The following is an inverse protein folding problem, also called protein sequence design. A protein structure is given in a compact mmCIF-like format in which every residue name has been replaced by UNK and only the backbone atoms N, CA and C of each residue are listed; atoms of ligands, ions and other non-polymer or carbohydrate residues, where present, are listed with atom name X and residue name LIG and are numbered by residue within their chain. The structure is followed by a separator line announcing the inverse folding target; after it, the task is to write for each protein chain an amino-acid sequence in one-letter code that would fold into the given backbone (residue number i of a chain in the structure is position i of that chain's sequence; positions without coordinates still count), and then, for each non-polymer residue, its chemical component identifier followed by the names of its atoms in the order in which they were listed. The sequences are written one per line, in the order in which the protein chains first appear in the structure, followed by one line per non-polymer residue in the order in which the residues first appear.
data_IF_741979913335
#
_entry.id   IF_741979913335
#
_cell.length_a   1.000
_cell.length_b   1.000
_cell.length_c   1.000
_cell.angle_alpha   90.00
_cell.angle_beta   90.00
_cell.angle_gamma   90.00
#
_symmetry.space_group_name_H-M   'P 1'
#
loop_
_entity.id
_entity.type
_entity.pdbx_description
1 polymer ?
#
# COMPACT_ATOMS: atom_id res chain seq x y z
N UNK A 1 -61.77 -3.33 16.19
CA UNK A 1 -62.83 -4.00 14.92
C UNK A 1 -62.32 -2.94 13.89
N UNK A 2 -62.16 -4.07 12.52
CA UNK A 2 -62.36 -3.48 11.39
C UNK A 2 -61.03 -2.51 10.52
N UNK A 3 -59.96 -3.13 9.88
CA UNK A 3 -60.10 -2.41 8.77
C UNK A 3 -59.12 -3.81 7.88
N UNK A 4 -59.85 -4.42 6.93
CA UNK A 4 -59.38 -4.95 5.21
C UNK A 4 -58.06 -5.82 5.31
N UNK A 5 -58.14 -6.39 4.87
CA UNK A 5 -57.23 -7.44 4.08
C UNK A 5 -56.90 -7.28 2.68
N UNK A 6 -55.81 -7.03 2.16
CA UNK A 6 -55.31 -6.90 1.08
C UNK A 6 -55.27 -8.71 0.86
N UNK A 7 -55.64 -8.58 -0.95
CA UNK A 7 -55.70 -9.80 -1.77
C UNK A 7 -53.96 -10.08 -2.16
N UNK A 8 -54.02 -11.14 -2.25
CA UNK A 8 -52.60 -12.44 -2.49
C UNK A 8 -52.79 -13.14 -4.10
N UNK A 9 -52.28 -13.08 -4.56
CA UNK A 9 -52.31 -13.30 -5.90
C UNK A 9 -51.33 -13.95 -6.26
N UNK A 10 -51.24 -15.18 -5.89
CA UNK A 10 -50.15 -16.80 -6.41
C UNK A 10 -50.50 -16.81 -7.59
N UNK A 11 -49.48 -16.42 -8.65
CA UNK A 11 -49.06 -17.43 -9.93
C UNK A 11 -47.82 -18.21 -9.91
N UNK A 12 -47.91 -19.62 -9.71
CA UNK A 12 -46.98 -21.04 -10.00
C UNK A 12 -46.91 -21.08 -11.40
N UNK A 13 -45.38 -21.33 -12.17
CA UNK A 13 -44.62 -20.74 -13.59
C UNK A 13 -44.11 -22.62 -12.99
N UNK A 14 -43.97 -23.57 -12.90
CA UNK A 14 -43.30 -24.46 -13.29
C UNK A 14 -42.70 -24.67 -14.63
N UNK A 15 -40.87 -24.28 -14.85
CA UNK A 15 -40.39 -24.77 -15.62
C UNK A 15 -39.50 -25.67 -15.61
N UNK A 16 -39.66 -27.04 -16.88
CA UNK A 16 -39.38 -27.81 -17.03
C UNK A 16 -37.98 -27.99 -17.62
N UNK A 17 -37.07 -29.21 -16.35
CA UNK A 17 -35.69 -29.12 -16.77
C UNK A 17 -35.50 -29.89 -18.54
N UNK A 18 -35.05 -29.72 -19.14
CA UNK A 18 -34.08 -30.63 -20.20
C UNK A 18 -32.71 -30.98 -20.08
N UNK A 19 -32.15 -31.88 -20.50
CA UNK A 19 -30.56 -32.03 -20.18
C UNK A 19 -30.07 -31.74 -21.23
N UNK A 20 -28.75 -30.44 -21.41
CA UNK A 20 -28.12 -30.54 -21.87
C UNK A 20 -26.95 -31.14 -21.96
N UNK A 21 -27.13 -32.24 -23.19
CA UNK A 21 -25.29 -32.41 -23.31
C UNK A 21 -24.33 -31.57 -23.70
N UNK A 22 -23.12 -31.00 -22.84
CA UNK A 22 -21.83 -30.61 -23.63
C UNK A 22 -20.80 -31.24 -23.81
N UNK A 23 -20.54 -31.61 -25.56
CA UNK A 23 -19.61 -32.02 -26.43
C UNK A 23 -18.50 -30.77 -26.08
N UNK A 24 -17.42 -31.40 -25.47
CA UNK A 24 -15.99 -30.50 -25.22
C UNK A 24 -15.43 -30.68 -26.44
N UNK A 25 -15.49 -29.54 -27.61
CA UNK A 25 -14.59 -29.28 -28.71
C UNK A 25 -13.29 -28.72 -28.46
N UNK A 26 -12.61 -28.97 -28.25
CA UNK A 26 -11.35 -28.61 -28.55
C UNK A 26 -11.27 -27.61 -29.45
N UNK A 27 -11.13 -26.55 -29.47
CA UNK A 27 -10.52 -25.45 -30.99
C UNK A 27 -9.61 -24.68 -30.13
N UNK A 28 -8.17 -24.76 -31.16
CA UNK A 28 -7.25 -23.52 -30.80
C UNK A 28 -7.37 -22.18 -31.45
N UNK A 29 -7.92 -20.93 -30.74
CA UNK A 29 -7.81 -20.00 -31.40
C UNK A 29 -6.91 -19.05 -31.53
N UNK A 30 -6.73 -18.64 -32.27
CA UNK A 30 -5.62 -17.85 -32.99
C UNK A 30 -6.02 -16.21 -32.43
N UNK A 31 -5.66 -15.59 -31.62
CA UNK A 31 -5.57 -14.30 -30.95
C UNK A 31 -6.35 -13.36 -31.58
N UNK A 32 -7.86 -13.12 -32.20
CA UNK A 32 -8.80 -11.90 -33.02
C UNK A 32 -8.25 -10.74 -32.40
N UNK A 33 -8.08 -9.86 -33.51
CA UNK A 33 -7.75 -8.45 -33.41
C UNK A 33 -9.28 -8.21 -32.80
N UNK A 34 -8.90 -7.05 -30.93
CA UNK A 34 -10.30 -6.47 -30.28
C UNK A 34 -11.33 -5.94 -30.95
N UNK A 35 -11.34 -5.02 -31.94
CA UNK A 35 -12.19 -4.40 -33.07
C UNK A 35 -12.43 -5.05 -34.15
N UNK A 36 -11.78 -6.65 -34.70
CA UNK A 36 -12.10 -7.04 -36.22
C UNK A 36 -11.87 -8.40 -36.06
N UNK A 37 -12.70 -9.24 -36.88
CA UNK A 37 -12.68 -10.96 -36.94
C UNK A 37 -13.51 -11.57 -36.11
N UNK A 38 -13.75 -12.74 -36.21
CA UNK A 38 -14.50 -13.54 -35.49
C UNK A 38 -14.09 -13.82 -34.56
N UNK A 39 -14.72 -13.12 -33.34
CA UNK A 39 -14.41 -12.88 -31.64
C UNK A 39 -14.14 -11.36 -31.24
N UNK A 40 -14.12 -10.86 -31.96
CA UNK A 40 -14.06 -9.68 -31.51
C UNK A 40 -15.19 -8.98 -30.61
N UNK A 41 -15.42 -7.91 -29.61
CA UNK A 41 -15.98 -7.96 -28.45
C UNK A 41 -15.90 -5.93 -28.76
N UNK A 42 -17.12 -5.24 -28.30
CA UNK A 42 -17.22 -4.13 -28.05
C UNK A 42 -16.24 -3.51 -26.65
N UNK A 43 -16.86 -3.85 -26.05
CA UNK A 43 -15.46 -3.34 -24.59
C UNK A 43 -14.07 -3.48 -24.49
N UNK A 44 -13.67 -4.60 -25.23
CA UNK A 44 -12.16 -4.70 -25.99
C UNK A 44 -11.58 -3.57 -26.74
N UNK A 45 -12.63 -3.69 -27.22
CA UNK A 45 -12.28 -2.78 -28.78
C UNK A 45 -12.36 -1.15 -27.66
N UNK A 46 -13.08 -0.94 -27.43
CA UNK A 46 -13.11 0.64 -26.47
C UNK A 46 -12.07 0.66 -25.78
N UNK A 47 -11.70 -0.28 -24.70
CA UNK A 47 -10.98 -0.61 -24.26
C UNK A 47 -8.93 -0.09 -25.23
N UNK A 48 -9.10 -1.47 -26.04
CA UNK A 48 -7.62 -0.84 -26.47
C UNK A 48 -8.00 0.38 -26.93
N UNK A 49 -8.87 1.57 -27.37
CA UNK A 49 -8.96 2.83 -28.50
C UNK A 49 -8.37 3.80 -27.10
N UNK A 50 -9.30 3.66 -25.95
CA UNK A 50 -8.72 4.81 -24.86
C UNK A 50 -7.38 4.16 -24.80
N UNK A 51 -6.85 3.03 -24.83
CA UNK A 51 -5.30 3.12 -24.15
C UNK A 51 -4.62 3.65 -25.20
N UNK A 52 -4.77 3.36 -26.33
CA UNK A 52 -3.82 4.33 -27.86
C UNK A 52 -4.37 5.25 -27.51
N UNK A 53 -5.53 6.05 -27.51
CA UNK A 53 -5.83 7.12 -27.15
C UNK A 53 -4.68 8.19 -25.90
N UNK A 54 -4.46 7.51 -24.98
CA UNK A 54 -3.96 8.00 -23.59
C UNK A 54 -2.76 8.00 -23.47
N UNK A 55 -2.41 6.83 -24.60
CA UNK A 55 -0.88 6.29 -24.47
C UNK A 55 0.36 6.75 -25.74
N UNK A 56 -0.40 7.30 -26.96
CA UNK A 56 0.11 7.29 -28.01
C UNK A 56 1.00 6.10 -29.09
N UNK A 57 0.37 4.97 -28.85
CA UNK A 57 0.39 3.89 -29.32
C UNK A 57 0.19 3.57 -30.87
N UNK A 58 0.64 2.78 -31.48
CA UNK A 58 0.38 2.62 -32.89
C UNK A 58 -1.06 2.03 -32.74
N UNK A 59 -2.02 1.90 -33.55
CA UNK A 59 -3.10 1.87 -33.87
C UNK A 59 -3.51 0.09 -33.96
N UNK A 60 -3.12 -0.92 -33.44
CA UNK A 60 -3.21 -1.74 -33.58
C UNK A 60 -4.43 -2.82 -33.21
N UNK A 61 -5.45 -1.82 -32.55
CA UNK A 61 -6.67 -2.52 -32.17
C UNK A 61 -7.55 -2.82 -33.62
N UNK A 62 -7.43 -2.91 -34.56
CA UNK A 62 -7.69 -3.44 -35.67
C UNK A 62 -7.24 -4.34 -36.61
N UNK A 63 -6.20 -4.72 -36.39
CA UNK A 63 -5.35 -5.60 -36.90
C UNK A 63 -4.87 -7.19 -36.38
N UNK A 64 -4.88 -7.86 -37.22
CA UNK A 64 -4.57 -9.45 -37.14
C UNK A 64 -3.47 -9.48 -36.34
N UNK A 65 -2.79 -10.97 -35.45
CA UNK A 65 -1.59 -10.86 -34.99
C UNK A 65 -0.95 -11.80 -35.96
N UNK A 66 0.36 -11.56 -35.94
CA UNK A 66 1.23 -11.82 -36.99
C UNK A 66 1.29 -13.50 -36.56
N UNK A 67 1.87 -14.31 -38.04
CA UNK A 67 1.86 -15.87 -37.38
C UNK A 67 2.57 -16.21 -36.79
N UNK A 68 2.39 -16.66 -35.44
CA UNK A 68 3.70 -17.52 -34.57
C UNK A 68 4.53 -18.00 -35.72
N UNK A 69 5.74 -18.41 -35.59
CA UNK A 69 6.95 -19.43 -35.87
C UNK A 69 6.76 -20.25 -35.62
N UNK A 70 6.37 -21.72 -36.00
CA UNK A 70 6.72 -22.97 -35.69
C UNK A 70 8.19 -23.63 -34.57
N UNK A 71 7.79 -23.62 -33.54
CA UNK A 71 8.60 -24.87 -32.20
C UNK A 71 9.19 -25.55 -32.91
N UNK A 72 10.36 -25.80 -33.02
CA UNK A 72 11.32 -26.58 -33.43
C UNK A 72 11.13 -28.02 -32.81
N UNK A 73 11.35 -29.65 -33.06
CA UNK A 73 10.47 -30.50 -31.90
C UNK A 73 12.00 -30.85 -30.84
N UNK A 74 11.57 -31.61 -30.04
CA UNK A 74 12.38 -31.93 -28.40
C UNK A 74 13.05 -33.06 -28.76
N UNK A 75 14.59 -33.16 -28.92
CA UNK A 75 15.21 -33.82 -28.84
C UNK A 75 15.72 -34.73 -27.45
N UNK A 76 14.85 -35.43 -27.22
CA UNK A 76 14.88 -36.68 -25.93
C UNK A 76 16.72 -37.22 -25.71
N UNK A 77 17.38 -36.46 -24.51
CA UNK A 77 18.51 -36.98 -24.35
C UNK A 77 18.62 -37.85 -23.09
N UNK A 78 18.98 -39.07 -23.32
CA UNK A 78 19.16 -40.01 -22.47
C UNK A 78 20.06 -40.07 -21.84
N UNK A 79 19.77 -40.27 -20.34
CA UNK A 79 20.34 -40.23 -18.54
C UNK A 79 20.97 -41.73 -18.92
N UNK A 80 22.15 -41.62 -18.01
CA UNK A 80 23.10 -43.10 -18.62
C UNK A 80 22.62 -43.69 -16.78
N UNK A 81 22.61 -45.15 -16.81
CA UNK A 81 22.35 -45.57 -15.56
C UNK A 81 23.35 -45.38 -14.20
N UNK A 82 22.73 -45.16 -13.36
CA UNK A 82 23.83 -44.99 -12.34
C UNK A 82 23.84 -46.36 -11.60
N UNK A 83 25.67 -46.34 -11.11
CA UNK A 83 25.39 -48.14 -10.46
C UNK A 83 25.17 -48.24 -8.95
N UNK A 84 24.98 -49.27 -8.34
CA UNK A 84 24.28 -48.97 -7.43
C UNK A 84 25.29 -48.54 -5.85
N UNK A 85 24.19 -48.27 -5.16
CA UNK A 85 25.25 -47.51 -3.78
C UNK A 85 25.73 -48.66 -2.89
N UNK A 86 26.99 -48.54 -2.20
CA UNK A 86 27.25 -49.39 -0.95
C UNK A 86 27.87 -47.83 -0.05
N UNK A 87 27.25 -48.42 1.23
CA UNK A 87 27.12 -47.13 2.17
C UNK A 87 28.53 -47.71 2.98
N UNK A 88 29.35 -46.41 2.92
CA UNK A 88 30.88 -46.37 3.99
C UNK A 88 30.69 -46.74 4.97
N UNK A 89 31.65 -47.17 5.62
CA UNK A 89 31.94 -47.60 7.22
C UNK A 89 32.13 -46.26 8.08
N UNK A 90 31.09 -46.36 9.51
CA UNK A 90 31.56 -44.84 10.01
C UNK A 90 32.87 -44.60 10.50
N UNK A 91 33.25 -43.83 10.21
CA UNK A 91 35.06 -43.14 10.57
C UNK A 91 34.94 -42.23 11.59
N UNK A 92 35.53 -42.01 12.67
CA UNK A 92 35.40 -41.27 13.84
C UNK A 92 35.44 -39.77 13.18
N UNK A 93 34.20 -38.87 13.28
CA UNK A 93 34.74 -37.36 12.72
C UNK A 93 35.88 -36.53 13.81
N UNK A 94 36.63 -36.33 13.05
CA UNK A 94 37.13 -35.05 13.32
C UNK A 94 36.65 -34.17 12.81
N UNK A 95 36.39 -32.88 13.90
CA UNK A 95 35.85 -31.69 13.39
C UNK A 95 36.18 -30.71 12.17
N UNK A 96 35.83 -31.27 11.13
CA UNK A 96 36.32 -30.11 10.22
C UNK A 96 35.60 -28.75 9.97
N UNK A 97 36.81 -28.00 10.35
CA UNK A 97 36.30 -25.87 10.45
C UNK A 97 35.08 -25.74 9.35
N UNK A 98 34.30 -25.24 9.47
CA UNK A 98 33.14 -25.08 8.51
C UNK A 98 33.87 -23.87 7.18
N UNK A 99 32.96 -24.47 6.34
CA UNK A 99 33.40 -24.04 4.95
C UNK A 99 33.28 -22.41 4.95
N UNK A 100 34.45 -21.82 4.62
CA UNK A 100 34.31 -19.99 4.58
C UNK A 100 33.20 -19.85 4.26
N UNK A 101 32.29 -18.93 5.41
CA UNK A 101 31.52 -18.06 5.03
C UNK A 101 32.40 -17.25 4.49
N UNK A 102 31.66 -16.96 2.81
CA UNK A 102 32.21 -15.77 2.24
C UNK A 102 32.25 -14.63 2.98
N UNK A 103 33.20 -13.81 2.84
CA UNK A 103 33.34 -12.28 3.49
C UNK A 103 32.48 -12.02 3.56
N UNK A 104 31.79 -11.25 5.11
CA UNK A 104 31.27 -10.44 5.42
C UNK A 104 30.60 -9.90 3.72
N UNK A 105 29.15 -9.60 3.66
CA UNK A 105 29.24 -8.69 1.99
C UNK A 105 29.30 -6.98 2.57
N UNK A 106 30.13 -6.61 2.59
CA UNK A 106 30.37 -5.21 3.24
C UNK A 106 29.26 -4.60 2.86
N UNK A 107 28.20 -3.83 3.61
CA UNK A 107 27.40 -3.24 3.38
C UNK A 107 27.85 -2.20 2.52
N UNK A 108 27.29 -1.36 1.17
CA UNK A 108 27.41 -0.27 0.61
C UNK A 108 27.82 0.38 1.52
N UNK A 109 29.13 1.69 1.86
CA UNK A 109 29.00 2.41 2.49
C UNK A 109 29.16 3.96 2.25
N UNK A 110 28.16 4.56 2.69
CA UNK A 110 27.77 6.33 1.99
C UNK A 110 28.83 6.97 2.69
N UNK A 111 29.63 7.45 2.29
CA UNK A 111 30.39 8.45 2.66
C UNK A 111 30.49 9.21 3.06
N UNK A 112 30.84 10.56 4.30
CA UNK A 112 30.49 11.48 4.81
C UNK A 112 30.13 12.56 3.83
N UNK A 113 29.54 13.51 3.63
CA UNK A 113 29.17 14.94 2.48
C UNK A 113 30.47 15.29 2.79
N UNK A 114 31.26 15.67 1.26
CA UNK A 114 32.13 16.60 1.15
C UNK A 114 32.17 18.18 1.54
N UNK A 115 33.39 18.54 2.01
CA UNK A 115 33.55 19.68 2.48
C UNK A 115 33.27 20.98 1.49
N UNK A 116 32.80 21.00 -0.02
CA UNK A 116 31.94 21.91 -0.71
C UNK A 116 30.61 21.08 -1.25
N UNK A 117 29.97 20.48 -0.49
CA UNK A 117 28.53 19.75 -0.23
C UNK A 117 27.69 21.29 0.27
N UNK A 118 26.63 21.36 -0.29
CA UNK A 118 26.05 22.46 -0.29
C UNK A 118 25.31 22.30 1.02
N UNK A 119 25.35 23.37 2.19
CA UNK A 119 24.93 23.14 3.42
C UNK A 119 23.35 23.70 4.12
N UNK A 120 22.75 24.47 2.58
CA UNK A 120 21.39 24.91 2.66
C UNK A 120 20.23 24.28 1.79
N UNK A 121 20.42 23.12 1.98
CA UNK A 121 18.98 22.41 1.21
C UNK A 121 17.93 21.76 1.65
N UNK A 122 16.58 22.40 0.79
CA UNK A 122 15.24 21.51 1.80
C UNK A 122 15.54 20.00 2.13
N UNK A 123 15.31 20.12 3.58
CA UNK A 123 15.20 19.02 4.13
C UNK A 123 13.30 18.08 4.35
N UNK A 124 13.60 16.74 3.91
CA UNK A 124 13.13 15.47 3.29
C UNK A 124 12.17 15.33 4.93
N UNK A 125 10.53 16.14 5.04
CA UNK A 125 10.07 15.94 6.64
C UNK A 125 10.05 14.40 6.99
N UNK A 126 10.45 13.80 7.76
CA UNK A 126 10.06 12.35 8.60
C UNK A 126 8.82 11.87 8.65
N UNK A 127 8.37 10.67 8.19
CA UNK A 127 7.33 10.37 8.27
C UNK A 127 6.46 10.53 9.55
N UNK A 128 5.12 10.82 10.57
CA UNK A 128 4.83 10.80 11.92
C UNK A 128 4.29 9.69 11.79
N UNK A 129 4.64 9.68 13.36
CA UNK A 129 4.35 8.31 14.24
C UNK A 129 2.71 8.04 14.23
N UNK A 130 2.57 6.59 14.90
CA UNK A 130 0.97 6.76 14.82
C UNK A 130 0.75 7.06 16.35
N UNK A 131 -0.56 7.61 16.42
CA UNK A 131 -0.99 8.11 17.54
C UNK A 131 -1.53 6.70 18.49
N UNK A 132 -0.87 6.39 19.22
CA UNK A 132 -1.32 5.45 19.93
C UNK A 132 -0.91 5.28 21.30
N UNK A 133 -2.12 5.23 22.30
CA UNK A 133 -1.63 5.38 23.89
C UNK A 133 -0.48 4.31 24.27
N UNK A 134 0.56 4.76 25.15
CA UNK A 134 1.78 4.01 25.91
C UNK A 134 0.85 2.50 26.35
N UNK A 135 -0.71 2.52 27.15
CA UNK A 135 -0.91 1.76 28.02
C UNK A 135 -1.14 0.34 26.48
N UNK A 136 -1.58 0.71 25.53
CA UNK A 136 -1.99 -0.18 24.24
C UNK A 136 -0.34 -0.93 23.69
N UNK A 137 0.73 0.37 24.02
CA UNK A 137 2.03 -0.13 23.22
C UNK A 137 2.42 -1.04 24.36
N UNK A 138 2.10 -0.53 25.84
CA UNK A 138 2.48 -1.78 26.60
C UNK A 138 2.07 -3.12 26.73
N UNK A 139 0.78 -3.64 26.28
CA UNK A 139 -0.26 -4.09 26.38
C UNK A 139 0.50 -5.37 25.27
N UNK A 140 0.22 -4.96 23.43
CA UNK A 140 0.77 -5.48 22.75
C UNK A 140 2.17 -5.66 22.56
N UNK A 141 3.00 -5.42 23.42
CA UNK A 141 4.60 -6.20 23.74
C UNK A 141 4.12 -7.01 24.64
N UNK A 142 3.54 -6.78 25.49
CA UNK A 142 3.92 -7.68 26.54
C UNK A 142 2.70 -9.19 26.08
N UNK A 143 1.91 -8.83 25.24
CA UNK A 143 1.35 -10.33 24.19
C UNK A 143 2.01 -11.28 24.19
N UNK A 144 1.62 -12.20 24.13
CA UNK A 144 1.84 -13.80 23.61
C UNK A 144 2.58 -13.75 22.42
N UNK A 145 4.00 -14.21 21.96
CA UNK A 145 4.11 -14.06 20.79
C UNK A 145 4.31 -15.56 20.14
N UNK A 146 3.24 -14.80 19.10
CA UNK A 146 3.28 -15.99 17.59
C UNK A 146 4.82 -16.47 17.01
N UNK A 147 5.03 -17.17 17.05
CA UNK A 147 6.26 -17.72 16.08
C UNK A 147 5.45 -17.83 14.47
N UNK A 148 6.12 -16.83 13.95
CA UNK A 148 6.15 -16.96 12.46
C UNK A 148 7.24 -16.52 11.13
N UNK A 149 7.20 -18.16 10.42
CA UNK A 149 8.23 -18.12 9.25
C UNK A 149 7.90 -16.99 8.49
N UNK A 150 9.00 -15.53 7.69
CA UNK A 150 8.52 -14.58 7.43
C UNK A 150 8.59 -15.17 5.79
N UNK A 151 9.15 -15.89 5.58
CA UNK A 151 8.81 -17.01 4.01
C UNK A 151 6.85 -17.34 3.70
N UNK A 152 6.75 -17.66 4.65
CA UNK A 152 5.34 -18.60 5.31
C UNK A 152 4.63 -17.88 6.26
N UNK A 153 4.61 -16.59 5.93
CA UNK A 153 3.53 -16.01 7.56
C UNK A 153 2.39 -16.34 7.67
N UNK A 154 1.47 -16.44 8.58
CA UNK A 154 0.00 -16.02 8.79
C UNK A 154 -0.69 -15.41 8.18
N UNK A 155 -1.45 -15.65 7.27
CA UNK A 155 -2.38 -15.25 6.56
C UNK A 155 -3.73 -14.15 6.90
N UNK A 156 -4.14 -13.60 6.44
CA UNK A 156 -5.24 -12.81 6.99
C UNK A 156 -6.66 -13.71 6.75
N UNK A 157 -7.41 -13.96 7.15
CA UNK A 157 -8.82 -14.61 7.10
C UNK A 157 -9.36 -14.35 6.10
N UNK A 158 -9.66 -13.50 5.27
CA UNK A 158 -10.11 -12.76 4.26
C UNK A 158 -9.29 -12.01 3.12
N UNK A 159 -8.91 -12.76 2.32
CA UNK A 159 -7.73 -12.53 1.09
C UNK A 159 -8.46 -11.57 0.46
N UNK A 160 -7.67 -9.89 0.28
CA UNK A 160 -7.97 -9.12 -0.53
C UNK A 160 -7.09 -8.61 -1.00
N UNK A 161 -6.80 -8.57 -1.74
CA UNK A 161 -5.73 -7.56 -2.66
C UNK A 161 -5.51 -6.56 -2.48
N UNK A 162 -3.47 -6.67 -1.42
CA UNK A 162 -2.88 -5.87 -0.86
C UNK A 162 -3.50 -4.06 -1.14
N UNK A 163 -3.13 -4.23 -2.63
CA UNK A 163 -2.96 -2.80 -3.34
C UNK A 163 -4.22 -2.14 -3.08
N UNK A 164 -5.33 -2.86 -3.58
CA UNK A 164 -7.13 -3.02 -3.18
C UNK A 164 -7.23 -2.08 -1.85
N UNK A 165 -6.44 -3.11 -0.42
CA UNK A 165 -6.72 -2.77 0.56
C UNK A 165 -6.11 -0.87 0.66
N UNK A 166 -4.70 -0.89 0.43
CA UNK A 166 -4.42 0.81 0.53
C UNK A 166 -5.37 1.56 -0.43
N UNK A 167 -5.52 1.26 -1.11
CA UNK A 167 -6.58 1.90 -1.85
C UNK A 167 -7.81 2.55 -1.17
N UNK A 168 -8.61 1.62 -0.55
CA UNK A 168 -10.16 1.32 0.12
C UNK A 168 -9.44 2.35 1.37
N UNK A 169 -8.32 2.32 2.21
CA UNK A 169 -8.14 3.31 3.05
C UNK A 169 -7.84 4.46 2.79
N UNK A 170 -7.10 4.86 1.73
CA UNK A 170 -7.02 6.21 1.39
C UNK A 170 -7.95 6.79 0.77
N UNK A 171 -9.16 6.10 -0.09
CA UNK A 171 -10.47 6.91 -0.29
C UNK A 171 -10.91 6.95 0.63
N UNK A 172 -10.88 5.83 2.02
CA UNK A 172 -12.11 6.37 3.20
C UNK A 172 -11.87 6.93 4.18
N UNK A 173 -10.56 7.01 4.40
CA UNK A 173 -9.39 7.47 5.86
C UNK A 173 -8.56 8.28 5.47
N UNK A 174 -9.14 9.63 5.23
CA UNK A 174 -8.48 10.74 4.31
C UNK A 174 -7.59 11.18 6.24
N UNK A 175 -8.40 11.50 7.13
CA UNK A 175 -7.52 12.02 8.12
C UNK A 175 -6.60 11.16 8.80
N UNK A 176 -6.04 10.02 8.52
CA UNK A 176 -5.11 9.37 8.87
C UNK A 176 -3.94 9.04 7.98
N UNK A 177 -4.50 9.47 6.79
CA UNK A 177 -3.71 9.17 5.37
C UNK A 177 -2.85 9.77 4.92
N UNK A 178 -1.91 10.41 4.81
CA UNK A 178 -1.30 11.89 4.28
C UNK A 178 -1.28 11.66 2.84
N UNK A 179 -1.57 12.38 1.58
CA UNK A 179 -1.67 11.76 0.28
C UNK A 179 -0.99 13.17 -0.30
N UNK A 180 -0.55 12.74 -0.97
CA UNK A 180 0.43 14.08 -1.52
C UNK A 180 0.30 13.58 -3.21
N UNK A 181 0.38 15.07 -3.46
CA UNK A 181 -0.28 15.25 -5.26
C UNK A 181 1.24 15.63 -6.04
N UNK A 182 2.21 14.27 -6.60
CA UNK A 182 3.02 14.31 -7.41
C UNK A 182 3.09 14.18 -8.94
N UNK A 183 3.32 15.34 -9.59
CA UNK A 183 2.77 14.89 -10.94
C UNK A 183 1.60 15.23 -10.75
N UNK A 184 1.24 13.85 -11.74
CA UNK A 184 -0.71 13.96 -12.37
C UNK A 184 -0.51 12.69 -10.99
N UNK A 185 0.11 11.98 -10.08
CA UNK A 185 0.10 10.93 -9.43
C UNK A 185 -0.58 11.27 -8.13
N UNK A 186 -1.22 10.58 -7.63
CA UNK A 186 -1.63 10.45 -5.85
C UNK A 186 -0.59 9.58 -5.40
N UNK A 187 0.26 10.00 -4.10
CA UNK A 187 1.41 9.23 -3.48
C UNK A 187 0.85 9.18 -2.33
N UNK A 188 0.87 8.10 -1.12
CA UNK A 188 0.55 7.97 -0.37
C UNK A 188 2.12 8.28 0.53
N UNK A 189 1.48 9.30 1.90
CA UNK A 189 2.96 9.18 2.47
C UNK A 189 1.90 8.56 4.11
N UNK A 190 3.27 7.04 4.40
CA UNK A 190 2.85 6.28 5.40
C UNK A 190 2.86 7.42 6.50
N UNK A 191 2.29 6.62 7.47
CA UNK A 191 2.41 6.93 8.79
C UNK A 191 3.85 6.08 9.54
N UNK A 192 4.64 6.71 10.30
CA UNK A 192 5.85 5.32 11.15
C UNK A 192 5.49 4.07 11.69
N UNK A 193 5.98 2.95 11.51
CA UNK A 193 5.55 2.09 12.24
C UNK A 193 6.56 1.83 13.48
N UNK A 194 6.76 2.41 14.97
CA UNK A 194 7.28 2.12 16.25
C UNK A 194 7.55 0.45 16.24
N UNK A 195 6.56 -0.14 16.02
CA UNK A 195 5.90 -1.17 17.02
C UNK A 195 6.79 -2.51 16.35
N UNK A 196 8.22 -2.14 16.15
CA UNK A 196 8.70 -3.51 15.96
C UNK A 196 10.17 -3.60 17.29
N UNK A 197 10.54 -4.92 18.01
CA UNK A 197 11.19 -5.42 19.27
C UNK A 197 12.00 -6.19 18.81
N UNK A 198 13.18 -6.97 19.36
CA UNK A 198 13.90 -8.29 19.16
C UNK A 198 13.35 -8.94 20.46
N UNK A 199 13.52 -10.26 20.13
CA UNK A 199 13.67 -11.32 21.61
C UNK A 199 14.76 -11.35 21.77
N UNK A 200 15.36 -11.00 23.15
CA UNK A 200 16.84 -10.58 23.36
C UNK A 200 17.87 -11.83 23.37
N UNK A 201 17.51 -13.23 23.58
CA UNK A 201 18.21 -13.93 23.52
C UNK A 201 18.64 -14.27 22.17
N UNK A 202 17.64 -14.50 20.97
CA UNK A 202 17.58 -14.54 19.39
C UNK A 202 17.99 -13.46 18.42
N UNK A 203 17.48 -12.58 19.20
CA UNK A 203 17.90 -11.24 18.52
C UNK A 203 16.62 -11.45 16.89
N UNK A 204 15.77 -12.02 17.29
CA UNK A 204 14.35 -12.31 16.13
C UNK A 204 13.65 -11.07 16.16
N UNK A 205 13.55 -10.58 15.00
CA UNK A 205 12.57 -9.45 14.63
C UNK A 205 11.34 -9.20 15.31
N UNK A 206 10.46 -8.81 16.36
CA UNK A 206 9.33 -9.26 16.92
C UNK A 206 8.30 -7.96 16.94
N UNK A 207 7.38 -7.95 15.98
CA UNK A 207 6.04 -7.39 15.03
C UNK A 207 5.16 -7.10 16.53
N UNK A 208 4.76 -6.10 16.88
CA UNK A 208 3.39 -6.25 17.82
C UNK A 208 2.69 -4.95 17.75
N UNK A 209 0.99 -5.06 17.32
CA UNK A 209 0.58 -4.90 16.98
C UNK A 209 -0.63 -3.89 18.07
N UNK A 210 -0.13 -2.13 18.55
CA UNK A 210 -1.05 -1.62 19.71
C UNK A 210 -2.14 -1.13 19.08
N UNK A 211 -2.72 -1.12 17.79
CA UNK A 211 -3.45 -0.55 17.42
C UNK A 211 -5.12 -1.40 17.91
N UNK A 212 -6.59 -1.14 17.71
CA UNK A 212 -7.55 -1.89 17.72
C UNK A 212 -7.91 -2.62 16.73
N UNK A 213 -6.95 -2.67 15.57
CA UNK A 213 -7.80 -3.17 13.98
C UNK A 213 -6.45 -3.94 13.78
N UNK A 214 -6.85 -5.31 13.17
CA UNK A 214 -5.71 -5.97 12.80
C UNK A 214 -4.92 -5.14 11.59
N UNK A 215 -3.36 -5.94 11.33
CA UNK A 215 -2.92 -5.16 10.29
C UNK A 215 -2.37 -5.94 9.63
N UNK A 216 -2.04 -5.69 8.05
CA UNK A 216 -1.21 -6.78 7.08
C UNK A 216 0.20 -6.29 6.51
N UNK A 217 0.95 -6.85 6.56
CA UNK A 217 2.56 -6.58 6.47
C UNK A 217 2.73 -6.92 5.18
N UNK A 218 3.28 -6.21 4.00
CA UNK A 218 3.92 -6.67 3.09
C UNK A 218 5.32 -6.37 2.89
N UNK A 219 6.39 -7.13 2.86
CA UNK A 219 7.43 -7.18 2.40
C UNK A 219 8.25 -8.30 1.71
N UNK A 220 9.48 -7.87 1.09
CA UNK A 220 10.19 -8.53 0.25
C UNK A 220 10.94 -9.37 1.07
N UNK A 221 10.73 -10.98 1.14
CA UNK A 221 11.57 -11.73 1.70
C UNK A 221 11.91 -13.17 1.02
N UNK A 222 12.84 -13.47 0.83
CA UNK A 222 13.25 -14.61 0.05
C UNK A 222 12.55 -14.64 -1.53
N UNK A 223 13.55 -14.09 -2.22
CA UNK A 223 13.23 -13.61 -3.53
C UNK A 223 11.58 -13.47 -3.69
N UNK A 224 10.82 -13.20 -2.68
CA UNK A 224 9.38 -12.95 -3.28
C UNK A 224 8.31 -11.89 -2.09
N UNK A 225 7.52 -10.86 -2.60
CA UNK A 225 6.69 -10.30 -1.70
C UNK A 225 5.76 -11.35 -0.48
N UNK A 226 5.55 -11.00 0.45
CA UNK A 226 5.13 -12.04 1.53
C UNK A 226 4.54 -10.57 1.96
N UNK A 227 2.91 -11.37 2.60
CA UNK A 227 1.72 -10.60 3.51
C UNK A 227 1.89 -11.41 4.75
N UNK A 228 1.88 -10.69 6.02
CA UNK A 228 1.79 -11.07 7.07
C UNK A 228 0.66 -10.55 8.27
N UNK A 229 -0.39 -11.41 8.34
CA UNK A 229 -1.49 -10.83 9.06
C UNK A 229 -0.99 -10.76 10.63
N UNK A 230 -1.40 -9.86 11.49
CA UNK A 230 -1.52 -9.35 12.82
C UNK A 230 -2.59 -9.22 13.49
N UNK A 231 -3.26 -9.75 14.38
CA UNK A 231 -4.35 -9.11 14.97
C UNK A 231 -4.18 -7.89 15.68
N UNK A 232 -4.89 -7.20 16.11
CA UNK A 232 -5.33 -6.02 16.93
C UNK A 232 -4.83 -6.43 18.35
N UNK A 233 -4.06 -5.85 18.93
CA UNK A 233 -3.49 -6.52 20.56
C UNK A 233 -2.17 -7.84 20.28
N UNK A 234 -1.78 -7.81 19.08
CA UNK A 234 -0.86 -9.38 19.46
C UNK A 234 0.62 -8.89 18.88
N UNK A 235 1.25 -9.73 19.30
CA UNK A 235 2.83 -9.89 18.84
C UNK A 235 3.04 -11.22 18.15
N UNK A 236 4.03 -11.26 17.22
CA UNK A 236 4.63 -11.98 16.40
C UNK A 236 5.72 -11.79 16.32
N UNK A 237 6.94 -12.90 16.70
CA UNK A 237 8.23 -13.11 16.62
C UNK A 237 8.63 -14.25 14.97
N UNK A 238 9.12 -13.12 14.46
CA UNK A 238 9.98 -13.90 12.78
C UNK A 238 11.38 -14.53 12.74
N UNK A 239 11.21 -16.10 12.29
CA UNK A 239 12.08 -16.70 12.73
C UNK A 239 13.36 -16.00 11.07
N UNK A 240 13.47 -14.70 10.93
CA UNK A 240 14.30 -14.05 9.43
C UNK A 240 15.44 -14.08 9.75
N UNK A 241 16.07 -15.28 9.72
CA UNK A 241 17.26 -15.38 9.46
C UNK A 241 18.45 -15.15 8.27
N UNK A 242 17.87 -14.45 7.24
CA UNK A 242 18.52 -13.59 6.30
C UNK A 242 19.19 -12.23 7.15
N UNK A 243 20.23 -12.18 7.16
CA UNK A 243 20.78 -10.80 7.42
C UNK A 243 20.18 -9.70 6.73
N UNK A 244 20.06 -8.55 7.04
CA UNK A 244 19.78 -7.54 6.36
C UNK A 244 18.52 -6.80 6.86
N UNK A 245 18.50 -5.29 6.34
CA UNK A 245 17.16 -4.44 6.80
C UNK A 245 16.14 -4.81 5.73
N UNK A 246 14.86 -5.06 6.34
CA UNK A 246 13.54 -5.73 5.38
C UNK A 246 12.35 -4.43 5.92
N UNK A 247 12.45 -3.57 4.85
CA UNK A 247 11.38 -2.59 4.82
C UNK A 247 9.93 -3.54 4.29
N UNK A 248 9.13 -2.74 4.84
CA UNK A 248 7.17 -2.95 5.31
C UNK A 248 6.28 -2.15 5.02
N UNK A 249 5.56 -2.44 4.16
CA UNK A 249 4.24 -1.79 4.33
C UNK A 249 3.24 -2.20 5.01
N UNK A 250 2.41 -1.37 5.88
CA UNK A 250 1.82 -1.92 7.21
C UNK A 250 0.39 -1.27 6.79
N UNK A 251 -0.30 -2.24 6.38
CA UNK A 251 -2.13 -1.85 6.45
C UNK A 251 -3.41 -2.56 6.86
N UNK A 252 -3.89 -1.49 7.28
CA UNK A 252 -5.01 -1.87 8.08
C UNK A 252 -6.65 -1.38 7.59
N UNK A 253 -7.67 -1.43 8.26
CA UNK A 253 -9.09 -0.74 7.73
C UNK A 253 -8.95 0.89 7.89
N UNK A 254 -8.19 1.79 8.47
CA UNK A 254 -8.12 2.82 8.86
C UNK A 254 -6.29 3.52 8.79
N UNK A 255 -5.48 2.65 8.39
CA UNK A 255 -4.19 3.07 8.28
C UNK A 255 -3.59 2.58 7.28
N UNK A 256 -2.18 3.56 6.65
CA UNK A 256 -1.03 2.99 6.16
C UNK A 256 0.06 3.68 6.76
N UNK A 257 0.64 2.16 7.25
CA UNK A 257 1.85 2.55 7.79
C UNK A 257 3.27 2.38 7.09
N UNK A 258 4.47 2.45 7.31
CA UNK A 258 5.91 1.91 6.91
C UNK A 258 6.87 1.60 7.74
N UNK A 259 7.78 0.82 7.85
CA UNK A 259 8.48 0.69 8.94
C UNK A 259 9.53 -0.45 8.33
N UNK A 260 10.63 -0.76 9.22
CA UNK A 260 11.45 -1.90 8.85
C UNK A 260 11.78 -2.83 10.19
N UNK A 261 12.20 -3.89 9.56
CA UNK A 261 12.93 -5.08 10.87
C UNK A 261 14.54 -5.26 10.21
N UNK A 262 15.31 -5.47 11.27
CA UNK A 262 16.45 -6.00 10.51
C UNK A 262 16.26 -7.54 11.02
N UNK A 263 16.80 -8.12 10.03
CA UNK A 263 16.86 -9.56 10.02
C UNK A 263 18.33 -9.90 10.75
N UNK A 264 18.65 -11.90 10.25
CA UNK A 264 19.59 -12.47 10.99
C UNK A 264 19.81 -13.10 12.62
N UNK A 265 18.11 -13.02 13.05
CA UNK A 265 18.37 -13.30 14.04
C UNK A 265 18.40 -15.30 14.43
N UNK A 266 18.72 -15.98 15.40
CA UNK A 266 19.00 -17.76 15.51
C UNK A 266 17.97 -17.81 15.51
N UNK A 267 17.72 -18.77 14.35
CA UNK A 267 16.35 -19.10 14.63
C UNK A 267 16.21 -21.36 15.01
N UNK A 268 15.81 -20.78 16.22
CA UNK A 268 15.77 -22.24 17.22
C UNK A 268 14.98 -23.36 16.48
N UNK A 269 15.41 -24.49 16.66
CA UNK A 269 14.60 -25.74 15.96
C UNK A 269 13.25 -25.78 16.60
N UNK A 270 12.12 -26.54 15.85
CA UNK A 270 10.32 -26.42 16.36
C UNK A 270 10.60 -27.04 17.16
N UNK A 271 9.71 -26.27 18.45
CA UNK A 271 9.39 -27.07 19.73
C UNK A 271 10.94 -26.43 20.56
N UNK A 272 11.88 -26.12 20.14
CA UNK A 272 12.90 -25.74 21.02
C UNK A 272 12.98 -24.24 21.71
N UNK A 273 12.82 -24.69 23.01
CA UNK A 273 12.94 -22.74 23.67
C UNK A 273 14.19 -22.74 24.22
N UNK A 274 15.13 -23.43 23.56
CA UNK A 274 16.59 -23.61 24.46
C UNK A 274 17.05 -22.16 24.19
N UNK A 275 18.36 -22.33 25.16
CA UNK A 275 19.20 -21.10 24.75
C UNK A 275 19.64 -20.84 23.12
N UNK A 276 20.41 -19.32 22.72
CA UNK A 276 20.85 -19.46 21.01
C UNK A 276 22.23 -20.49 21.41
N UNK A 277 22.24 -21.30 20.40
CA UNK A 277 23.84 -22.01 20.42
C UNK A 277 25.24 -20.93 21.11
N UNK A 278 26.05 -21.26 21.55
CA UNK A 278 26.90 -20.62 22.82
C UNK A 278 28.09 -20.11 21.67
N UNK A 279 28.49 -20.52 20.25
CA UNK A 279 28.79 -19.78 19.00
C UNK A 279 28.31 -18.81 18.84
N UNK A 280 26.89 -18.50 18.86
CA UNK A 280 25.80 -17.79 18.15
C UNK A 280 26.72 -15.82 18.69
N UNK A 281 26.65 -15.42 17.78
CA UNK A 281 26.71 -13.69 17.69
C UNK A 281 25.58 -13.09 16.90
N UNK A 282 25.05 -12.50 17.77
CA UNK A 282 23.96 -11.25 17.15
C UNK A 282 24.76 -10.44 16.04
N UNK A 283 23.66 -10.34 14.69
CA UNK A 283 24.39 -9.84 13.89
C UNK A 283 24.66 -8.18 14.29
N UNK A 284 25.50 -7.61 14.27
CA UNK A 284 25.46 -6.08 13.98
C UNK A 284 24.25 -5.14 12.96
N UNK A 285 23.95 -4.81 14.03
CA UNK A 285 22.19 -3.57 13.66
C UNK A 285 22.69 -3.20 12.42
N UNK A 286 22.08 -2.95 11.72
CA UNK A 286 21.95 -2.09 9.66
C UNK A 286 22.42 -0.84 10.50
N UNK A 287 23.15 -0.41 9.71
CA UNK A 287 23.98 0.75 9.64
C UNK A 287 22.99 1.81 8.87
N UNK A 288 22.93 3.35 10.10
CA UNK A 288 21.86 3.84 9.76
C UNK A 288 22.71 5.13 9.43
N UNK A 289 23.17 5.55 8.52
CA UNK A 289 23.46 6.88 7.70
C UNK A 289 22.67 8.24 7.88
N UNK A 290 22.86 9.47 8.54
CA UNK A 290 22.23 10.53 9.36
C UNK A 290 22.46 11.87 8.55
N UNK A 291 21.32 12.47 8.32
CA UNK A 291 21.77 14.08 7.33
C UNK A 291 22.44 13.52 6.00
N UNK A 292 22.30 12.65 5.21
CA UNK A 292 22.17 12.52 3.73
C UNK A 292 21.71 13.03 3.10
N UNK A 293 22.90 13.80 2.08
CA UNK A 293 23.12 14.57 1.04
C UNK A 293 22.17 13.76 -0.22
N UNK A 294 21.14 13.80 -0.87
CA UNK A 294 20.52 13.07 -2.27
C UNK A 294 20.11 14.34 -3.33
N UNK A 295 20.82 13.46 -4.47
CA UNK A 295 20.91 14.53 -5.53
C UNK A 295 19.50 14.05 -5.83
N UNK A 296 18.62 13.95 -6.68
CA UNK A 296 17.04 13.81 -7.01
C UNK A 296 17.21 14.57 -8.85
N UNK A 297 18.04 14.12 -9.85
CA UNK A 297 18.22 14.10 -11.43
C UNK A 297 17.21 14.44 -11.84
N UNK A 298 15.95 13.90 -11.76
CA UNK A 298 14.98 14.05 -12.66
C UNK A 298 14.05 15.92 -12.05
N UNK A 299 14.43 15.98 -10.94
CA UNK A 299 14.10 17.62 -10.39
C UNK A 299 15.48 18.36 -10.62
N UNK A 300 16.57 17.91 -10.96
CA UNK A 300 18.01 18.77 -10.96
C UNK A 300 17.93 19.31 -9.37
N UNK A 301 17.58 18.76 -8.30
CA UNK A 301 16.85 19.11 -6.91
C UNK A 301 18.36 18.29 -6.00
N UNK A 302 19.04 19.04 -4.82
CA UNK A 302 19.72 18.34 -3.77
C UNK A 302 19.08 18.89 -2.68
N UNK A 303 18.81 17.36 -1.86
CA UNK A 303 17.68 17.60 -0.83
C UNK A 303 18.59 16.89 0.24
N UNK A 304 18.23 16.89 1.52
CA UNK A 304 18.57 16.23 2.81
C UNK A 304 17.63 15.14 3.03
N UNK A 305 18.26 14.06 3.31
CA UNK A 305 17.06 12.96 4.52
C UNK A 305 18.18 12.68 5.67
N UNK A 306 16.74 12.80 6.39
CA UNK A 306 17.29 12.32 8.24
C UNK A 306 18.07 11.17 7.91
N UNK A 307 17.43 9.85 7.54
CA UNK A 307 18.26 8.79 7.89
C UNK A 307 18.17 7.92 6.46
N UNK A 308 19.10 7.17 6.17
CA UNK A 308 19.39 6.47 5.14
C UNK A 308 19.71 4.73 5.26
N UNK A 309 18.73 3.69 4.76
CA UNK A 309 19.20 2.13 5.36
C UNK A 309 19.93 2.28 3.94
N UNK A 310 20.71 0.94 3.53
CA UNK A 310 20.99 0.49 2.79
C UNK A 310 20.42 -1.05 2.43
N UNK A 311 19.67 -1.56 1.50
CA UNK A 311 18.54 -2.89 2.00
C UNK A 311 19.25 -3.80 1.30
N UNK A 312 19.54 -3.09 -0.11
CA UNK A 312 20.04 -4.42 -1.05
C UNK A 312 20.85 -4.36 -2.54
N UNK A 313 21.09 -4.68 -3.14
CA UNK A 313 21.52 -4.37 -4.54
C UNK A 313 20.16 -5.76 -5.48
N UNK A 314 19.99 -4.45 -6.46
CA UNK A 314 19.06 -5.08 -7.72
C UNK A 314 19.13 -5.04 -9.03
N UNK A 315 20.45 -5.97 -9.32
CA UNK A 315 20.86 -5.98 -10.49
C UNK A 315 19.95 -6.32 -11.72
N UNK A 316 18.82 -6.52 -11.42
CA UNK A 316 17.67 -6.08 -12.57
C UNK A 316 17.44 -4.67 -12.95
N UNK A 317 17.78 -3.32 -12.17
CA UNK A 317 17.68 -2.11 -12.57
C UNK A 317 18.48 -1.30 -13.69
N UNK A 318 18.54 -0.63 -14.06
CA UNK A 318 19.27 -0.18 -14.84
C UNK A 318 20.66 0.24 -14.13
N UNK A 319 21.63 0.68 -14.85
CA UNK A 319 22.84 1.22 -14.37
C UNK A 319 22.44 2.54 -13.69
N UNK A 320 23.48 2.44 -12.40
CA UNK A 320 22.42 3.80 -11.85
C UNK A 320 21.88 3.66 -11.00
N UNK A 321 20.91 2.68 -10.65
CA UNK A 321 19.66 2.52 -10.44
C UNK A 321 19.60 1.15 -9.40
N UNK A 322 20.67 0.77 -9.13
CA UNK A 322 21.45 -0.51 -8.54
C UNK A 322 21.01 -0.80 -6.76
N UNK A 323 21.58 0.25 -6.17
CA UNK A 323 21.36 0.34 -4.84
C UNK A 323 19.96 1.23 -4.31
N UNK A 324 19.30 -0.49 -3.53
CA UNK A 324 17.89 -0.14 -3.04
C UNK A 324 18.50 0.82 -1.85
N UNK A 325 17.60 1.73 -1.50
CA UNK A 325 17.78 1.98 0.23
C UNK A 325 16.50 2.29 0.36
N UNK A 326 16.54 2.41 1.84
CA UNK A 326 15.00 3.19 2.58
C UNK A 326 15.71 4.64 3.59
N UNK A 327 14.62 5.38 2.86
CA UNK A 327 14.69 6.78 3.36
C UNK A 327 14.02 6.81 4.64
N UNK A 328 14.26 7.40 5.51
CA UNK A 328 13.31 7.78 6.84
C UNK A 328 12.75 6.75 7.24
N UNK A 329 13.32 5.37 7.36
CA UNK A 329 12.52 4.44 7.08
C UNK A 329 10.68 4.03 6.99
N UNK A 330 10.65 4.60 5.36
CA UNK A 330 9.10 4.37 5.30
C UNK A 330 9.18 4.75 3.55
N UNK A 331 10.28 5.05 2.93
CA UNK A 331 10.20 5.57 1.66
C UNK A 331 11.15 4.66 1.05
N UNK A 332 10.92 3.77 0.06
CA UNK A 332 11.79 2.86 -0.58
C UNK A 332 12.71 3.75 -1.47
N UNK A 333 14.04 3.78 -1.95
CA UNK A 333 14.56 4.29 -3.56
C UNK A 333 15.57 3.20 -4.03
N UNK A 334 15.81 3.85 -4.92
CA UNK A 334 16.66 3.35 -5.86
C UNK A 334 17.98 3.89 -6.55
N UNK A 335 19.28 3.65 -6.47
CA UNK A 335 19.71 5.04 -6.73
C UNK A 335 21.12 3.82 -7.11
N UNK A 336 22.66 5.27 -6.49
CA UNK A 336 23.73 4.79 -6.45
C UNK A 336 24.53 5.53 -5.50
N UNK A 337 25.36 4.95 -4.86
CA UNK A 337 25.97 5.88 -3.60
C UNK A 337 27.54 6.73 -4.35
N UNK A 338 27.38 7.74 -4.34
CA UNK A 338 28.39 8.63 -4.70
C UNK A 338 30.03 8.42 -3.71
N UNK A 339 30.87 7.73 -4.83
CA UNK A 339 31.87 6.89 -4.09
C UNK A 339 32.78 8.04 -4.13
N UNK A 340 32.79 9.49 -4.41
CA UNK A 340 33.41 10.61 -4.46
C UNK A 340 33.28 11.24 -3.19
N UNK A 341 34.50 11.58 -2.12
CA UNK A 341 34.76 12.54 -1.64
C UNK A 341 34.31 14.32 -1.92
N UNK A 342 34.24 14.09 -2.33
CA UNK A 342 34.31 15.97 -3.33
C UNK A 342 33.02 16.06 -3.98
N UNK A 343 31.92 14.76 -4.26
CA UNK A 343 30.58 14.99 -4.37
C UNK A 343 29.31 15.81 -3.57
N UNK A 344 28.60 16.73 -4.55
CA UNK A 344 27.97 17.55 -4.07
C UNK A 344 26.80 16.59 -3.18
N UNK A 345 26.36 15.59 -2.92
CA UNK A 345 25.80 15.03 -2.70
C UNK A 345 26.00 13.23 -2.52
N UNK A 346 25.53 12.66 -1.68
CA UNK A 346 26.32 11.52 -0.91
C UNK A 346 25.64 10.20 -1.80
N UNK A 347 24.52 10.42 -2.28
CA UNK A 347 23.99 9.23 -2.94
C UNK A 347 22.70 10.00 -4.50
N UNK A 348 22.73 9.34 -5.07
CA UNK A 348 22.10 10.02 -6.32
C UNK A 348 20.31 8.97 -6.21
N UNK A 349 19.43 9.57 -6.04
CA UNK A 349 18.06 8.51 -6.35
C UNK A 349 17.67 8.58 -7.70
N UNK A 350 17.11 7.76 -8.22
CA UNK A 350 16.56 7.54 -10.09
C UNK A 350 15.19 6.96 -9.56
N UNK A 351 14.47 6.50 -8.35
CA UNK A 351 13.41 6.14 -8.74
C UNK A 351 13.33 6.01 -6.73
N UNK A 352 11.93 6.25 -6.59
CA UNK A 352 11.58 6.58 -5.24
C UNK A 352 9.74 5.52 -5.10
N UNK A 353 9.65 4.88 -4.19
CA UNK A 353 8.65 4.14 -4.27
C UNK A 353 7.76 4.58 -2.89
N UNK A 354 6.70 5.38 -2.59
CA UNK A 354 6.07 5.99 -1.50
C UNK A 354 5.61 4.90 -0.41
N UNK A 355 5.05 3.30 -0.76
CA UNK A 355 5.47 2.41 0.08
C UNK A 355 6.08 1.70 0.22
N UNK A 356 6.54 0.53 0.70
CA UNK A 356 8.00 -0.18 0.35
C UNK A 356 7.19 -1.53 0.34
N UNK A 357 7.59 -1.58 -0.70
CA UNK A 357 6.88 -3.42 -1.63
C UNK A 357 5.27 -3.12 -2.03
N UNK A 358 5.01 -1.92 -2.35
CA UNK A 358 3.39 -1.84 -2.40
C UNK A 358 3.15 -0.59 -2.93
N UNK A 359 2.47 -0.50 -3.81
CA UNK A 359 2.13 0.63 -5.05
C UNK A 359 2.84 1.38 -6.15
N UNK A 360 3.11 2.57 -6.67
CA UNK A 360 3.38 2.83 -7.86
C UNK A 360 4.94 3.24 -7.57
N UNK A 361 5.58 3.13 -8.47
CA UNK A 361 7.14 4.66 -8.60
C UNK A 361 7.34 5.46 -8.97
N UNK A 362 7.54 6.31 -8.64
CA UNK A 362 8.46 7.98 -9.06
C UNK A 362 9.29 8.21 -9.36
N UNK A 363 10.11 9.14 -10.20
CA UNK A 363 11.12 9.39 -10.38
C UNK A 363 12.00 9.90 -9.34
N UNK A 364 12.14 10.23 -8.30
CA UNK A 364 12.28 10.59 -7.11
C UNK A 364 11.32 11.97 -6.67
N UNK A 365 10.77 12.68 -7.72
CA UNK A 365 10.02 13.70 -7.48
C UNK A 365 9.57 13.38 -6.31
N UNK A 366 9.13 12.42 -5.13
CA UNK A 366 8.17 12.34 -4.17
C UNK A 366 8.75 12.87 -2.84
N UNK A 367 10.22 12.75 -2.88
CA UNK A 367 11.11 13.49 -2.36
C UNK A 367 11.52 14.92 -1.89
N UNK A 368 10.67 15.54 -3.39
CA UNK A 368 11.25 16.95 -3.35
C UNK A 368 9.55 17.54 -2.70
N UNK A 369 8.74 16.91 -3.37
CA UNK A 369 7.53 17.14 -2.68
C UNK A 369 7.49 17.41 -1.14
N UNK A 370 8.03 16.37 -0.66
CA UNK A 370 8.24 16.11 0.70
C UNK A 370 9.08 16.64 1.16
N UNK A 371 10.02 17.48 0.49
CA UNK A 371 11.29 18.52 1.42
C UNK A 371 10.13 20.11 1.75
N UNK A 372 9.41 20.37 0.11
CA UNK A 372 9.01 21.71 -0.37
C UNK A 372 7.92 21.97 0.28
N UNK A 373 6.95 21.16 0.63
CA UNK A 373 5.43 20.87 1.30
C UNK A 373 5.05 19.58 2.24
N UNK A 374 6.21 19.61 3.58
CA UNK A 374 5.80 19.14 4.52
C UNK A 374 4.66 18.61 4.93
N UNK A 375 4.05 19.41 5.14
CA UNK A 375 2.65 19.42 5.79
C UNK A 375 1.60 19.82 4.92
N UNK A 376 1.74 19.41 3.33
CA UNK A 376 0.23 19.44 2.91
C UNK A 376 -0.63 18.46 3.29
N UNK A 377 -1.62 18.61 4.12
CA UNK A 377 -2.76 18.05 3.93
C UNK A 377 -3.52 18.48 3.56
N UNK A 378 -4.80 17.52 2.56
CA UNK A 378 -5.12 17.89 1.79
C UNK A 378 -6.51 18.50 2.68
N UNK A 379 -6.15 19.92 1.80
CA UNK A 379 -7.64 20.84 2.71
C UNK A 379 -8.75 20.27 2.45
N UNK A 380 -9.64 20.02 3.72
CA UNK A 380 -10.76 19.07 3.91
C UNK A 380 -11.70 19.66 3.08
N UNK A 381 -12.35 19.15 1.74
CA UNK A 381 -13.74 19.91 0.58
C UNK A 381 -14.42 20.83 1.31
N UNK A 382 -14.46 21.80 0.83
CA UNK A 382 -15.53 22.59 2.15
C UNK A 382 -16.67 22.13 1.93
N UNK A 383 -17.13 21.93 3.53
CA UNK A 383 -18.45 21.64 4.03
C UNK A 383 -19.27 22.27 2.79
N UNK A 384 -19.78 21.05 2.25
CA UNK A 384 -21.53 21.39 1.56
C UNK A 384 -22.07 22.18 1.54
N UNK A 385 -21.94 23.76 1.52
CA UNK A 385 -23.25 24.59 1.75
C UNK A 385 -24.62 25.03 2.14
N UNK A 386 -25.15 23.30 1.45
CA UNK A 386 -26.03 23.01 1.02
C UNK A 386 -27.19 22.74 2.60
N UNK A 387 -26.46 22.28 3.70
CA UNK A 387 -27.30 22.30 5.07
C UNK A 387 -27.88 23.40 5.66
N UNK A 388 -27.07 24.68 5.51
CA UNK A 388 -26.67 25.91 5.75
C UNK A 388 -28.46 26.46 5.00
N UNK A 389 -27.88 26.69 3.95
CA UNK A 389 -28.56 27.10 3.14
C UNK A 389 -30.63 26.61 2.86
N UNK A 390 -30.59 25.38 3.50
CA UNK A 390 -31.80 24.83 3.26
C UNK A 390 -32.74 24.87 4.95
N UNK A 391 -31.89 25.70 5.89
CA UNK A 391 -31.82 26.23 7.32
C UNK A 391 -32.23 27.34 6.71
N UNK A 392 -31.99 28.38 6.11
CA UNK A 392 -32.43 29.71 6.03
C UNK A 392 -34.04 30.05 4.64
N UNK A 393 -33.87 28.73 3.96
CA UNK A 393 -35.06 28.48 3.05
C UNK A 393 -36.16 28.37 4.05
N UNK A 394 -36.39 27.06 5.21
CA UNK A 394 -37.27 27.17 5.83
C UNK A 394 -37.40 28.47 6.68
N UNK A 395 -36.84 29.25 7.40
CA UNK A 395 -37.33 30.17 8.19
C UNK A 395 -37.84 31.13 7.23
N UNK A 396 -37.60 31.09 5.52
CA UNK A 396 -38.47 32.73 4.99
C UNK A 396 -39.57 31.84 4.58
N UNK A 397 -39.84 30.72 4.30
CA UNK A 397 -40.88 30.43 4.55
C UNK A 397 -41.72 30.39 5.81
N UNK A 398 -41.16 30.28 6.59
CA UNK A 398 -42.26 30.60 8.08
C UNK A 398 -42.50 32.00 8.20
N UNK A 399 -41.44 33.05 7.95
CA UNK A 399 -41.75 34.52 8.18
C UNK A 399 -42.79 34.57 7.15
N UNK A 400 -42.60 34.13 6.29
CA UNK A 400 -43.48 34.62 5.11
C UNK A 400 -44.56 34.42 5.14
N UNK A 401 -45.45 33.25 5.42
CA UNK A 401 -46.59 32.49 6.59
C UNK A 401 -47.10 33.01 7.35
N UNK A 402 -46.32 33.78 8.24
CA UNK A 402 -46.88 34.38 9.68
C UNK A 402 -46.91 35.73 9.24
N UNK A 403 -46.31 36.71 8.29
CA UNK A 403 -46.52 37.63 7.77
C UNK A 403 -47.89 37.82 7.02
N UNK A 404 -47.93 36.96 6.49
CA UNK A 404 -48.96 36.80 5.14
C UNK A 404 -50.73 36.59 6.33
N UNK A 405 -50.47 35.69 7.22
CA UNK A 405 -51.23 35.39 8.07
C UNK A 405 -51.81 36.37 8.71
N UNK A 406 -51.08 37.26 9.43
CA UNK A 406 -51.09 38.61 10.05
C UNK A 406 -51.53 39.68 9.12
N UNK A 407 -51.39 39.77 8.08
CA UNK A 407 -52.13 40.40 7.23
C UNK A 407 -53.55 40.20 6.77
N UNK A 408 -53.88 38.71 6.95
CA UNK A 408 -55.16 38.42 6.69
C UNK A 408 -55.85 38.87 7.99
N UNK A 409 -55.51 38.60 8.66
CA UNK A 409 -56.18 38.96 10.23
C UNK A 409 -57.21 40.35 10.11
N UNK A 410 -56.16 41.36 9.90
CA UNK A 410 -56.01 42.81 9.44
C UNK A 410 -57.30 42.82 8.80
N UNK A 411 -57.41 42.49 7.31
CA UNK A 411 -58.83 42.76 6.86
C UNK A 411 -59.83 42.20 7.09
N UNK A 412 -59.76 41.35 8.43
CA UNK A 412 -61.54 40.79 8.47
C UNK A 412 -61.84 41.85 9.96
N UNK A 413 -60.74 42.55 10.39
CA UNK A 413 -61.35 43.13 11.74
C UNK A 413 -61.69 45.01 11.28
N UNK A 414 -61.49 45.19 9.73
CA UNK A 414 -62.00 46.19 9.10
C UNK A 414 -63.46 46.45 8.24
N UNK A 415 -64.11 45.49 8.41
CA UNK A 415 -65.61 45.18 7.64
C UNK A 415 -66.33 45.06 8.91
N UNK A 416 -66.87 46.06 9.76
CA UNK A 416 -67.98 46.13 10.41
C UNK A 416 -68.04 47.51 10.40
N UNK A 417 -68.70 48.24 9.41
CA UNK A 417 -69.76 48.98 9.88
C UNK A 417 -71.37 49.17 8.80
N UNK A 418 -72.56 48.64 8.88
CA UNK A 418 -73.24 48.38 7.48
C UNK A 418 -74.18 50.20 7.22
N UNK A 419 -73.31 50.80 6.07
CA UNK A 419 -74.51 51.73 5.95
C UNK A 419 -76.03 51.36 5.13
N UNK A 420 -77.14 52.28 5.73
CA UNK A 420 -78.41 51.80 6.03
C UNK A 420 -78.88 53.59 5.42
N UNK A 421 -78.96 53.61 4.25
CA UNK A 421 -79.48 54.78 3.77
C UNK A 421 -81.49 54.34 3.68
N UNK A 422 -81.60 55.56 4.58
CA UNK A 422 -83.22 55.83 3.53
C UNK A 422 -83.89 57.01 3.82
N UNK A 423 -83.97 57.71 2.70
CA UNK A 423 -84.75 59.06 2.69
C UNK A 423 -86.51 58.87 2.65
N UNK A 424 -87.13 59.81 3.08
CA UNK A 424 -88.48 60.47 2.60
C UNK A 424 -89.33 61.07 3.79
N UNK A 425 -89.24 61.92 3.34
CA UNK A 425 -90.40 62.98 3.78
C UNK A 425 -91.44 63.16 4.96
N UNK A 426 -91.82 64.46 5.02
CA UNK A 426 -93.01 65.02 5.64
C UNK A 426 -93.12 66.08 6.72
N UNK A 427 -93.78 66.92 5.84
CA UNK A 427 -94.24 68.71 7.02
C UNK A 427 -94.10 68.34 7.88
#
# INVERSE_FOLDING_TARGET
MSLRKFLGIAAAAAIALAPVSLVATTIGVAEAAPCAGGGSNPASCQWCQYLVARYHTSNVCSQDAPPRRAQPPSTQVQIPALPPYEPPKPVPVQATPPPNLPPANTAPTINPAGPDAPRNVPVVAPPRGLDVSPQAVAAAKGAPATRANPADPPKPPKQIDFNQRVQNVVSTHRENVDVLKVDDQRLVRPRHWDYVDYDDAYRRPALFNPLNQAMTFRYFYNGADREAYLPAGARMVLDAATVGVVPFTAVGDGWVAAGSFYGGGSVPPDGSNGPPPPDYKPPQPGKLFQNVLVSVPAANQTLEVAQVAVVRRDDSQPGGSQVVFLLDDSTMAWGEINDSSSSNAQIRVTKTQSLPSAGPTDDGNFLVVLAVRPHEEPAQPPQPWWPSALGYGALGVVVGLTAWALNRKRSDDDVAEPATTSRSSGN
#
